data_IF_066281300052
#
_entry.id   IF_066281300052
#
_cell.length_a   1.000
_cell.length_b   1.000
_cell.length_c   1.000
_cell.angle_alpha   90.00
_cell.angle_beta   90.00
_cell.angle_gamma   90.00
#
_symmetry.space_group_name_H-M   'P 1'
#
loop_
_entity.id
_entity.type
_entity.pdbx_description
1 polymer ?
#
# COMPACT_ATOMS: atom_id res chain seq x y z
N UNK A 1 -22.80 64.86 40.83
CA UNK A 1 -23.05 64.02 39.59
C UNK A 1 -21.89 63.51 38.88
N UNK A 2 -21.37 62.38 39.09
CA UNK A 2 -19.44 62.32 38.47
C UNK A 2 -20.22 61.85 37.37
N UNK A 3 -19.98 62.43 35.83
CA UNK A 3 -20.12 61.93 34.60
C UNK A 3 -18.74 61.14 34.24
N UNK A 4 -18.53 59.93 34.15
CA UNK A 4 -17.81 59.10 34.11
C UNK A 4 -17.38 59.04 32.37
N UNK A 5 -16.42 59.83 31.77
CA UNK A 5 -16.24 60.10 30.57
C UNK A 5 -15.78 58.65 30.24
N UNK A 6 -16.50 58.21 28.83
CA UNK A 6 -15.88 57.11 28.48
C UNK A 6 -15.10 57.56 27.56
N UNK A 7 -13.82 56.85 27.31
CA UNK A 7 -12.55 57.02 26.70
C UNK A 7 -12.90 56.38 25.74
N UNK A 8 -13.52 56.55 24.59
CA UNK A 8 -13.61 56.00 23.10
C UNK A 8 -12.33 55.96 23.06
N UNK A 9 -11.43 54.49 22.93
CA UNK A 9 -10.33 53.52 22.58
C UNK A 9 -10.87 53.56 21.03
N UNK A 10 -10.70 54.61 19.64
CA UNK A 10 -10.67 54.19 18.83
C UNK A 10 -9.79 53.32 17.96
N UNK A 11 -10.29 52.60 16.94
CA UNK A 11 -9.41 51.32 16.06
C UNK A 11 -8.34 52.31 15.63
N UNK A 12 -7.13 51.67 16.26
CA UNK A 12 -5.98 52.07 15.29
C UNK A 12 -5.95 51.67 13.78
N UNK A 13 -5.35 52.58 12.97
CA UNK A 13 -4.73 51.68 11.06
C UNK A 13 -4.23 50.97 11.30
N UNK A 14 -2.78 51.17 12.94
CA UNK A 14 -2.10 49.52 12.99
C UNK A 14 -2.55 48.19 12.99
N UNK A 15 -3.80 48.37 13.79
CA UNK A 15 -4.81 47.30 14.36
C UNK A 15 -5.58 47.01 13.37
N UNK A 16 -5.73 47.41 12.22
CA UNK A 16 -6.52 46.74 10.53
C UNK A 16 -5.07 46.04 10.06
N UNK A 17 -4.01 46.71 9.82
CA UNK A 17 -3.43 46.16 9.58
C UNK A 17 -2.41 44.58 9.81
N UNK A 18 -2.37 45.04 11.02
CA UNK A 18 -2.06 43.84 12.09
C UNK A 18 -2.97 42.65 11.79
N UNK A 19 -4.37 42.94 11.73
CA UNK A 19 -5.04 41.92 12.12
C UNK A 19 -5.25 41.29 10.75
N UNK A 20 -5.31 42.20 8.99
CA UNK A 20 -4.93 41.79 7.82
C UNK A 20 -3.91 40.71 7.83
N UNK A 21 -2.97 41.10 8.95
CA UNK A 21 -1.58 40.70 8.45
C UNK A 21 -1.22 39.60 9.46
N UNK A 22 -2.25 39.11 10.49
CA UNK A 22 -2.20 37.90 11.13
C UNK A 22 -2.91 36.79 9.89
N UNK A 23 -4.34 37.27 9.37
CA UNK A 23 -5.55 36.91 8.59
C UNK A 23 -4.92 36.60 7.57
N UNK A 24 -3.77 36.83 6.78
CA UNK A 24 -2.81 36.25 5.74
C UNK A 24 -1.88 35.18 6.11
N UNK A 25 -1.75 35.35 7.34
CA UNK A 25 -0.55 34.12 7.84
C UNK A 25 -1.18 33.56 8.17
N UNK A 26 -2.48 32.94 8.64
CA UNK A 26 -3.20 32.21 9.13
C UNK A 26 -3.66 31.57 8.04
N UNK A 27 -4.35 31.77 6.98
CA UNK A 27 -4.72 31.66 5.42
C UNK A 27 -3.72 31.06 5.09
N UNK A 28 -2.34 31.33 4.78
CA UNK A 28 -1.35 30.55 3.83
C UNK A 28 -0.87 29.32 4.95
N UNK A 29 -0.88 29.56 6.28
CA UNK A 29 -0.63 28.07 6.79
C UNK A 29 -1.81 27.24 6.58
N UNK A 30 -3.16 27.96 6.80
CA UNK A 30 -4.68 26.80 6.35
C UNK A 30 -4.57 25.91 4.86
N UNK A 31 -3.87 26.69 3.82
CA UNK A 31 -3.79 26.41 2.47
C UNK A 31 -2.62 25.36 2.67
N UNK A 32 -1.71 25.81 3.33
CA UNK A 32 -0.07 24.47 3.22
C UNK A 32 -1.13 23.37 3.44
N UNK A 33 -1.99 22.96 5.05
CA UNK A 33 -2.15 21.92 5.60
C UNK A 33 -2.99 20.77 4.52
N UNK A 34 -4.11 21.84 4.21
CA UNK A 34 -5.10 21.17 3.20
C UNK A 34 -4.40 21.21 1.94
N UNK A 35 -3.17 21.56 1.26
CA UNK A 35 -2.69 21.28 -0.03
C UNK A 35 -1.88 19.97 0.91
N UNK A 36 -1.32 19.78 2.09
CA UNK A 36 -0.95 18.52 2.37
C UNK A 36 -1.86 17.49 2.80
N UNK A 37 -2.63 17.52 3.12
CA UNK A 37 -4.10 16.34 3.59
C UNK A 37 -4.79 15.95 1.92
N UNK A 38 -4.28 16.94 1.40
CA UNK A 38 -5.16 16.14 -0.34
C UNK A 38 -4.15 15.55 -1.11
N UNK A 39 -2.75 15.55 -0.84
CA UNK A 39 -1.53 14.86 -1.66
C UNK A 39 -1.54 13.87 -0.48
N UNK A 40 -1.99 13.66 0.48
CA UNK A 40 -1.83 12.43 1.35
C UNK A 40 -2.60 11.48 1.22
N UNK A 41 -4.29 11.94 1.11
CA UNK A 41 -5.41 11.17 0.49
C UNK A 41 -4.94 10.92 -1.01
N UNK A 42 -4.31 10.73 -1.91
CA UNK A 42 -4.57 10.96 -3.02
C UNK A 42 -3.32 9.82 -3.69
N UNK A 43 -1.97 9.90 -2.23
CA UNK A 43 -1.02 8.85 -2.00
C UNK A 43 -1.93 7.62 -1.78
N UNK A 44 -2.65 7.88 -0.03
CA UNK A 44 -3.20 6.79 -0.15
C UNK A 44 -4.52 6.06 -0.99
N UNK A 45 -4.99 6.77 -2.06
CA UNK A 45 -5.67 5.59 -2.78
C UNK A 45 -4.61 5.06 -4.11
N UNK A 46 -3.94 5.97 -4.15
CA UNK A 46 -2.77 5.16 -5.04
C UNK A 46 -2.23 3.32 -4.67
N UNK A 47 -2.28 3.66 -2.85
CA UNK A 47 -1.26 2.87 -2.31
C UNK A 47 -3.17 1.55 -2.30
N UNK A 48 -4.04 2.45 -2.19
CA UNK A 48 -5.24 1.25 -2.10
C UNK A 48 -5.32 0.60 -3.30
N UNK A 49 -5.57 0.91 -4.18
CA UNK A 49 -5.64 0.45 -5.61
C UNK A 49 -4.63 -0.05 -5.84
N UNK A 50 -3.51 -0.17 -5.54
CA UNK A 50 -2.22 -1.21 -5.99
C UNK A 50 -2.41 -2.24 -5.45
N UNK A 51 -3.01 -2.42 -3.25
CA UNK A 51 -3.28 -3.50 -2.39
C UNK A 51 -4.03 -4.28 -3.97
N UNK A 52 -5.14 -3.34 -4.04
CA UNK A 52 -6.49 -3.81 -4.60
C UNK A 52 -6.45 -5.13 -6.25
N UNK A 53 -5.36 -4.44 -6.62
CA UNK A 53 -5.07 -5.24 -8.04
C UNK A 53 -4.06 -5.99 -7.25
N UNK A 54 -2.95 -6.14 -6.97
CA UNK A 54 -1.83 -7.29 -6.28
C UNK A 54 -2.65 -8.19 -5.00
N UNK A 55 -3.71 -8.16 -4.75
CA UNK A 55 -4.86 -9.01 -3.86
C UNK A 55 -6.19 -9.72 -5.22
N UNK A 56 -6.26 -9.01 -6.07
CA UNK A 56 -6.77 -9.52 -7.17
C UNK A 56 -6.26 -10.55 -8.22
N UNK A 57 -4.86 -9.98 -8.74
CA UNK A 57 -3.80 -11.07 -8.72
C UNK A 57 -3.37 -12.31 -8.08
N UNK A 58 -3.10 -11.91 -6.93
CA UNK A 58 -2.82 -13.44 -5.92
C UNK A 58 -3.75 -14.24 -5.79
N UNK A 59 -5.03 -13.72 -5.74
CA UNK A 59 -6.49 -14.51 -5.91
C UNK A 59 -6.61 -15.31 -7.29
N UNK A 60 -6.41 -14.86 -8.32
CA UNK A 60 -6.18 -15.16 -9.84
C UNK A 60 -5.71 -16.13 -9.77
N UNK A 61 -4.30 -16.06 -9.18
CA UNK A 61 -3.40 -17.13 -9.80
C UNK A 61 -3.07 -18.05 -8.53
N UNK A 62 -3.94 -17.66 -7.86
CA UNK A 62 -3.70 -19.28 -6.41
C UNK A 62 -4.62 -19.72 -7.25
N UNK A 63 -5.91 -20.03 -7.77
CA UNK A 63 -7.05 -20.70 -8.42
C UNK A 63 -6.38 -21.40 -9.69
N UNK A 64 -5.63 -20.65 -10.72
CA UNK A 64 -5.15 -21.28 -11.55
C UNK A 64 -4.02 -22.87 -11.24
N UNK A 65 -4.57 -23.90 -12.09
CA UNK A 65 -3.40 -24.84 -12.07
C UNK A 65 -1.95 -24.70 -12.49
N UNK A 66 -0.91 -24.50 -11.93
CA UNK A 66 0.21 -24.14 -12.46
C UNK A 66 1.52 -25.19 -12.02
N UNK A 67 1.79 -25.96 -13.21
CA UNK A 67 2.45 -26.92 -12.84
C UNK A 67 3.69 -26.82 -12.69
N UNK A 68 4.34 -25.61 -13.38
CA UNK A 68 5.57 -24.99 -13.44
C UNK A 68 5.91 -23.46 -13.05
N UNK A 69 7.43 -23.73 -12.76
CA UNK A 69 7.17 -21.99 -12.87
C UNK A 69 7.34 -21.09 -13.67
N UNK A 70 6.71 -19.79 -13.65
CA UNK A 70 6.20 -19.05 -14.53
C UNK A 70 6.61 -17.84 -13.86
N UNK A 71 6.70 -16.57 -14.99
CA UNK A 71 6.30 -15.42 -14.71
C UNK A 71 5.51 -13.89 -15.39
N UNK A 72 4.33 -13.53 -15.27
CA UNK A 72 3.78 -12.86 -15.99
C UNK A 72 4.20 -11.71 -15.71
N UNK A 73 4.48 -10.70 -16.68
CA UNK A 73 4.15 -9.00 -16.49
C UNK A 73 3.49 -8.34 -16.71
N UNK A 74 2.48 -7.29 -16.64
CA UNK A 74 1.80 -6.55 -17.95
C UNK A 74 2.01 -5.01 -16.63
N UNK A 75 1.01 -4.01 -18.12
CA UNK A 75 0.65 -3.01 -17.57
C UNK A 75 -0.79 -2.41 -17.77
N UNK A 76 -1.30 -1.90 -16.20
CA UNK A 76 -2.95 -1.59 -15.77
C UNK A 76 -3.17 -0.39 -15.64
N UNK A 77 -2.93 0.67 -16.85
CA UNK A 77 -2.93 1.95 -16.20
C UNK A 77 -1.72 2.55 -15.83
N UNK A 78 -1.60 3.50 -14.46
CA UNK A 78 -0.10 4.00 -14.26
C UNK A 78 0.61 2.62 -13.23
N UNK A 79 0.13 1.25 -13.32
CA UNK A 79 0.24 0.48 -12.49
C UNK A 79 1.09 -0.45 -12.95
N UNK A 80 2.69 -1.18 -13.24
CA UNK A 80 3.10 -2.14 -13.62
C UNK A 80 3.11 -3.23 -12.66
N UNK A 81 2.62 -4.19 -13.23
CA UNK A 81 2.54 -5.62 -12.37
C UNK A 81 3.46 -6.84 -12.54
N UNK A 82 4.00 -7.29 -12.13
CA UNK A 82 4.60 -8.68 -11.97
C UNK A 82 4.57 -10.06 -11.13
N UNK A 83 3.72 -11.05 -11.41
CA UNK A 83 3.69 -12.38 -11.01
C UNK A 83 4.83 -13.08 -11.19
N UNK A 84 5.64 -13.84 -10.42
CA UNK A 84 6.15 -15.22 -10.12
C UNK A 84 5.50 -16.34 -9.82
N UNK A 85 5.33 -17.47 -10.00
CA UNK A 85 4.76 -18.46 -9.15
C UNK A 85 6.57 -19.36 -8.90
N UNK A 86 6.81 -19.98 -8.23
CA UNK A 86 8.08 -20.88 -7.86
C UNK A 86 7.79 -21.91 -6.78
N UNK A 87 8.55 -23.07 -7.31
CA UNK A 87 8.21 -24.68 -6.28
C UNK A 87 9.26 -23.85 -4.95
N UNK A 88 8.11 -24.11 -3.65
CA UNK A 88 9.12 -23.64 -2.79
C UNK A 88 8.70 -25.00 -1.84
N UNK A 89 10.10 -25.27 -1.23
CA UNK A 89 10.17 -26.68 -0.42
C UNK A 89 9.81 -26.71 0.69
N UNK A 90 8.82 -27.89 1.47
CA UNK A 90 8.47 -27.66 2.51
C UNK A 90 9.35 -28.15 3.56
N UNK A 91 10.55 -28.58 3.35
CA UNK A 91 11.74 -28.49 4.53
C UNK A 91 11.95 -27.39 4.72
N UNK A 92 11.93 -25.97 3.80
CA UNK A 92 12.33 -24.66 4.40
C UNK A 92 11.41 -23.95 5.27
N UNK A 93 10.31 -24.50 4.51
CA UNK A 93 8.93 -24.10 5.31
C UNK A 93 8.66 -24.54 6.67
N UNK A 94 9.32 -25.67 6.95
CA UNK A 94 9.08 -26.30 8.34
C UNK A 94 10.22 -26.77 9.25
N UNK A 95 11.11 -26.38 9.64
CA UNK A 95 12.91 -26.58 10.12
C UNK A 95 12.23 -27.24 11.08
N UNK A 96 11.63 -27.64 11.63
CA UNK A 96 11.34 -28.05 13.57
C UNK A 96 10.85 -29.80 13.32
N UNK A 97 10.64 -30.14 11.97
CA UNK A 97 10.28 -31.52 11.51
C UNK A 97 11.62 -32.06 12.15
N UNK A 98 11.48 -33.13 12.90
CA UNK A 98 12.38 -34.52 12.40
C UNK A 98 12.42 -35.25 11.70
N UNK A 99 13.82 -35.49 11.22
CA UNK A 99 13.68 -36.69 10.32
C UNK A 99 13.04 -37.85 10.38
N UNK A 100 12.69 -38.41 11.28
CA UNK A 100 11.94 -39.54 11.73
C UNK A 100 10.54 -39.13 11.83
N UNK A 101 9.39 -38.33 11.44
CA UNK A 101 8.50 -38.09 11.40
C UNK A 101 7.99 -38.58 9.83
N UNK A 102 7.53 -40.09 9.34
CA UNK A 102 7.58 -40.09 7.96
C UNK A 102 6.59 -38.90 7.41
N UNK A 103 6.47 -38.32 6.72
CA UNK A 103 5.46 -37.33 5.94
C UNK A 103 4.81 -38.60 5.03
N UNK A 104 3.91 -38.46 5.09
CA UNK A 104 3.03 -38.91 4.03
C UNK A 104 4.17 -39.04 2.53
N UNK A 105 4.28 -40.02 1.36
CA UNK A 105 5.26 -39.39 0.52
C UNK A 105 5.25 -38.28 0.11
N UNK A 106 6.52 -37.59 0.58
CA UNK A 106 6.53 -35.95 0.19
C UNK A 106 6.63 -35.78 -1.31
N UNK A 107 6.06 -36.86 -2.25
CA UNK A 107 6.36 -36.17 -3.74
C UNK A 107 4.38 -35.90 -3.30
N UNK A 108 3.77 -36.19 -3.25
CA UNK A 108 2.44 -35.71 -3.23
C UNK A 108 2.04 -34.10 -2.76
N UNK A 109 2.45 -33.35 -1.92
CA UNK A 109 2.33 -32.46 -1.58
C UNK A 109 3.52 -31.27 -1.78
N UNK A 110 3.26 -30.32 -3.01
CA UNK A 110 4.05 -29.88 -3.58
C UNK A 110 3.88 -28.07 -2.73
N UNK A 111 4.46 -27.38 -2.24
CA UNK A 111 4.66 -26.02 -2.15
C UNK A 111 4.88 -25.32 -3.01
N UNK A 112 3.91 -24.47 -3.30
CA UNK A 112 4.06 -23.27 -4.48
C UNK A 112 3.98 -21.64 -3.82
N UNK A 113 5.05 -20.83 -3.90
CA UNK A 113 5.28 -19.81 -3.79
C UNK A 113 4.74 -18.96 -4.71
N UNK A 114 3.55 -18.07 -4.79
CA UNK A 114 3.15 -16.73 -5.45
C UNK A 114 3.59 -15.64 -5.12
N UNK A 115 4.97 -15.10 -6.05
CA UNK A 115 4.73 -13.48 -5.60
C UNK A 115 3.97 -12.40 -6.45
N UNK A 116 3.62 -11.42 -5.88
CA UNK A 116 3.24 -10.58 -6.67
C UNK A 116 3.87 -9.07 -6.49
N UNK A 117 4.63 -8.80 -7.56
CA UNK A 117 4.79 -7.23 -7.45
C UNK A 117 4.30 -5.89 -8.00
N UNK A 118 3.59 -5.14 -7.59
CA UNK A 118 2.95 -3.85 -8.50
C UNK A 118 3.50 -2.74 -7.95
N UNK A 119 4.23 -2.30 -9.08
CA UNK A 119 5.20 -1.37 -9.14
C UNK A 119 4.36 0.20 -9.88
N UNK A 120 4.53 1.54 -9.27
CA UNK A 120 3.81 2.71 -9.67
C UNK A 120 4.91 3.57 -9.63
N UNK A 121 4.68 4.98 -10.10
CA UNK A 121 5.62 6.21 -10.52
C UNK A 121 4.60 7.11 -10.61
N UNK A 122 5.03 8.25 -9.20
CA UNK A 122 4.35 9.31 -9.30
C UNK A 122 5.12 10.24 -9.22
N UNK A 123 5.18 11.39 -9.93
CA UNK A 123 6.23 11.93 -10.22
C UNK A 123 7.73 11.65 -10.41
N UNK A 124 8.71 11.44 -9.38
CA UNK A 124 9.65 11.17 -9.78
C UNK A 124 10.39 10.04 -8.84
N UNK A 125 9.17 9.23 -7.40
CA UNK A 125 9.63 8.35 -6.74
C UNK A 125 9.15 7.05 -7.54
N UNK A 126 9.58 6.08 -7.62
CA UNK A 126 9.54 5.25 -7.98
C UNK A 126 8.70 4.25 -6.71
N UNK A 127 7.19 3.50 -6.37
CA UNK A 127 6.85 3.12 -5.66
C UNK A 127 6.51 1.26 -5.48
N UNK A 128 6.59 0.50 -5.12
CA UNK A 128 6.02 -0.64 -5.33
C UNK A 128 5.24 -1.56 -4.14
N UNK A 129 4.86 -2.09 -4.24
CA UNK A 129 4.16 -3.32 -3.04
C UNK A 129 4.66 -4.54 -3.55
N UNK A 130 4.82 -5.59 -2.84
CA UNK A 130 5.36 -7.09 -2.78
C UNK A 130 4.27 -8.03 -1.96
N UNK A 131 3.40 -8.55 -2.51
CA UNK A 131 2.79 -9.76 -1.67
C UNK A 131 3.25 -10.80 -2.36
N UNK A 132 2.97 -12.00 -1.35
CA UNK A 132 3.48 -13.72 -1.27
C UNK A 132 2.81 -14.20 -0.85
N UNK A 133 2.05 -15.07 -1.24
CA UNK A 133 1.07 -16.25 -0.70
C UNK A 133 1.93 -17.83 -1.10
N UNK A 134 1.52 -18.61 0.08
CA UNK A 134 2.01 -20.13 -0.04
C UNK A 134 0.82 -20.71 -0.02
N UNK A 135 1.03 -21.30 -1.70
CA UNK A 135 0.05 -22.25 -1.63
C UNK A 135 0.08 -24.17 -1.70
N UNK A 136 -0.32 -25.16 -0.93
CA UNK A 136 -0.08 -26.30 -1.00
C UNK A 136 -0.70 -26.94 -2.32
N UNK A 137 -0.58 -27.67 -2.90
CA UNK A 137 -0.41 -28.66 -4.35
C UNK A 137 -0.27 -29.88 -3.59
N UNK A 138 -1.99 -30.68 -3.96
CA UNK A 138 -1.75 -31.85 -3.75
C UNK A 138 -1.74 -32.73 -5.35
N UNK A 139 -0.19 -32.95 -5.35
CA UNK A 139 0.08 -34.01 -6.72
C UNK A 139 -0.88 -35.27 -6.41
N UNK A 140 -2.17 -34.83 -7.09
CA UNK A 140 -3.55 -35.62 -7.04
C UNK A 140 -2.62 -36.74 -8.43
N UNK A 141 -2.36 -37.98 -7.64
CA UNK A 141 -1.86 -38.83 -8.82
C UNK A 141 -3.44 -39.68 -9.49
N UNK A 142 -2.98 -38.91 -10.83
CA UNK A 142 -4.16 -39.60 -11.60
C UNK A 142 -3.83 -40.99 -12.12
N UNK A 143 -4.65 -41.84 -11.67
CA UNK A 143 -4.29 -43.34 -11.77
C UNK A 143 -5.43 -44.00 -12.43
#
# INVERSE_FOLDING_TARGET
MNSRRNTQLGFTLLEVIVAFAIAAITLGILSQIFGQGARNLTLAGDYDHALTLANSLLTEYSTRTIDKETSYSENTGQFHWAVSIEPHSVREAAPSLSPSETLPPADRLRLMKINVNVAWRRHTTPRSINLSSLRLVSSDSDG
#
